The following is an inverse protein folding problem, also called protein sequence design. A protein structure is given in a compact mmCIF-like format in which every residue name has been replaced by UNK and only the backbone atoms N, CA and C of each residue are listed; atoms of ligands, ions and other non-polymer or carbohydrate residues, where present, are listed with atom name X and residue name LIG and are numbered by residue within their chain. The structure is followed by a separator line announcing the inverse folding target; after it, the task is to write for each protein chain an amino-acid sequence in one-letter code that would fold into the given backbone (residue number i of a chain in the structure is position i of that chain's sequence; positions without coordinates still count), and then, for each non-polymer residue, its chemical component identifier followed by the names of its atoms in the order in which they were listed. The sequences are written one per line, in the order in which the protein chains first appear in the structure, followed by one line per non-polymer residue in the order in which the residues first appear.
data_IF_162687406117
#
_entry.id   IF_162687406117
#
_cell.length_a   1.000
_cell.length_b   1.000
_cell.length_c   1.000
_cell.angle_alpha   90.00
_cell.angle_beta   90.00
_cell.angle_gamma   90.00
#
_symmetry.space_group_name_H-M   'P 1'
#
loop_
_entity.id
_entity.type
_entity.pdbx_description
1 polymer ?
#
# COMPACT_ATOMS: atom_id res chain seq x y z
N UNK A 1 8.31 -35.66 -1.24
CA UNK A 1 8.05 -34.54 -1.92
C UNK A 1 6.64 -33.96 -1.22
N UNK A 2 5.68 -34.44 -0.51
CA UNK A 2 4.88 -33.47 -0.34
C UNK A 2 5.54 -32.00 1.46
N UNK A 3 6.57 -32.15 1.84
CA UNK A 3 7.21 -31.13 2.93
C UNK A 3 7.43 -30.25 2.01
N UNK A 4 7.85 -29.93 0.59
CA UNK A 4 8.34 -28.83 -0.03
C UNK A 4 7.14 -28.22 -0.43
N UNK A 5 5.60 -28.88 -0.58
CA UNK A 5 4.20 -28.07 -0.84
C UNK A 5 3.90 -27.32 0.69
N UNK A 6 3.80 -28.18 1.73
CA UNK A 6 3.68 -27.67 2.74
C UNK A 6 4.64 -26.22 3.25
N UNK A 7 5.81 -26.60 3.00
CA UNK A 7 6.64 -25.01 3.88
C UNK A 7 6.05 -24.31 2.44
N UNK A 8 6.11 -24.13 1.27
CA UNK A 8 5.66 -23.22 0.40
C UNK A 8 4.15 -22.76 0.97
N UNK A 9 3.20 -23.44 0.90
CA UNK A 9 1.59 -22.77 1.37
C UNK A 9 1.80 -21.87 2.69
N UNK A 10 3.15 -22.91 3.98
CA UNK A 10 3.20 -21.82 4.82
C UNK A 10 3.87 -20.36 4.74
N UNK A 11 4.91 -20.63 3.85
CA UNK A 11 5.81 -19.33 3.47
C UNK A 11 4.72 -17.80 2.59
N UNK A 12 3.78 -18.53 1.86
CA UNK A 12 2.84 -17.98 1.46
C UNK A 12 2.03 -17.18 2.17
N UNK A 13 1.77 -18.11 3.04
CA UNK A 13 0.17 -17.54 4.14
C UNK A 13 0.95 -16.62 5.26
N UNK A 14 2.18 -16.80 5.89
CA UNK A 14 3.21 -15.70 6.40
C UNK A 14 3.50 -14.58 5.55
N UNK A 15 3.97 -14.51 4.64
CA UNK A 15 3.94 -13.12 3.63
C UNK A 15 3.24 -12.46 3.23
N UNK A 16 1.46 -13.07 3.35
CA UNK A 16 0.14 -12.15 3.28
C UNK A 16 0.13 -11.68 4.78
N UNK A 17 0.34 -12.66 5.71
CA UNK A 17 -0.04 -11.50 6.99
C UNK A 17 0.50 -10.31 7.13
N UNK A 18 2.11 -10.72 6.73
CA UNK A 18 3.02 -9.89 7.21
C UNK A 18 2.65 -8.50 6.16
N UNK A 19 2.79 -8.41 4.97
CA UNK A 19 1.96 -7.57 4.36
C UNK A 19 0.60 -6.83 4.69
N UNK A 20 0.00 -7.53 5.25
CA UNK A 20 -1.58 -7.15 5.37
C UNK A 20 -1.05 -5.92 6.72
N UNK A 21 -0.56 -7.12 7.98
CA UNK A 21 0.12 -6.15 9.19
C UNK A 21 0.64 -4.64 8.89
N UNK A 22 1.67 -4.72 7.70
CA UNK A 22 2.82 -3.65 7.45
C UNK A 22 0.97 -2.74 6.89
N UNK A 23 0.18 -2.94 6.04
CA UNK A 23 -0.85 -2.02 5.34
C UNK A 23 -1.31 -1.10 6.41
N UNK A 24 -2.06 -2.34 7.83
CA UNK A 24 -3.20 -1.48 8.76
C UNK A 24 -2.13 -0.66 9.61
N UNK A 25 -0.37 -0.76 10.12
CA UNK A 25 0.06 0.00 10.89
C UNK A 25 -0.04 1.55 9.82
N UNK A 26 0.33 1.35 8.45
CA UNK A 26 0.57 2.66 7.35
C UNK A 26 -0.93 3.23 7.32
N UNK A 27 -1.89 2.71 7.50
CA UNK A 27 -3.47 3.05 7.57
C UNK A 27 -3.67 4.03 8.67
N UNK A 28 -2.95 2.66 10.05
CA UNK A 28 -3.38 3.51 10.96
C UNK A 28 -2.52 4.81 11.20
N UNK A 29 -1.28 4.75 11.44
CA UNK A 29 -0.33 6.38 11.41
C UNK A 29 -1.03 7.40 10.27
N UNK A 30 -1.45 7.13 8.96
CA UNK A 30 -1.91 7.83 8.10
C UNK A 30 -3.53 8.76 8.98
N UNK A 31 -4.17 7.77 9.46
CA UNK A 31 -5.44 8.25 10.05
C UNK A 31 -5.14 9.14 11.58
N UNK A 32 -4.04 8.55 12.58
CA UNK A 32 -3.54 9.28 13.78
C UNK A 32 -3.30 10.96 13.40
N UNK A 33 -1.87 10.75 12.59
CA UNK A 33 -1.32 11.84 12.22
C UNK A 33 -2.30 13.11 11.70
N UNK A 34 -2.94 12.57 9.75
CA UNK A 34 -4.01 12.96 9.59
C UNK A 34 -4.98 13.66 10.25
N UNK A 35 -5.37 12.98 11.57
CA UNK A 35 -6.70 13.83 12.88
C UNK A 35 -5.70 14.73 13.74
N UNK A 36 -4.59 14.44 13.89
CA UNK A 36 -3.61 14.97 14.83
C UNK A 36 -3.59 16.63 13.86
N UNK A 37 -3.13 16.51 12.95
CA UNK A 37 -2.74 17.52 11.97
C UNK A 37 -4.18 18.60 11.67
N UNK A 38 -5.43 17.70 11.34
CA UNK A 38 -6.32 18.70 11.20
C UNK A 38 -6.72 19.35 12.44
N UNK A 39 -7.22 18.73 13.98
CA UNK A 39 -7.08 18.96 14.97
C UNK A 39 -6.31 20.53 15.34
N UNK A 40 -4.89 20.37 14.83
CA UNK A 40 -4.05 21.42 15.58
C UNK A 40 -4.60 22.72 14.33
N UNK A 41 -4.66 22.31 13.13
CA UNK A 41 -5.48 23.88 12.49
C UNK A 41 -6.75 24.29 12.69
N UNK A 42 -7.79 23.27 13.24
CA UNK A 42 -9.14 23.98 13.79
C UNK A 42 -8.77 24.37 15.10
N UNK A 43 -7.62 24.05 16.12
CA UNK A 43 -7.67 24.75 17.42
C UNK A 43 -6.49 26.03 16.78
N UNK A 44 -5.89 26.55 15.65
CA UNK A 44 -4.98 27.66 15.39
C UNK A 44 -5.82 28.35 14.97
N UNK A 45 -6.63 28.01 13.90
CA UNK A 45 -7.73 28.22 13.06
C UNK A 45 -8.56 29.46 14.45
N UNK A 46 -9.49 28.55 15.45
CA UNK A 46 -10.29 29.46 16.08
C UNK A 46 -9.13 30.24 17.19
N UNK A 47 -7.60 29.94 17.34
CA UNK A 47 -7.31 30.97 18.62
C UNK A 47 -7.21 32.60 17.52
N UNK A 48 -6.98 32.33 15.83
CA UNK A 48 -6.61 33.60 15.38
C UNK A 48 -7.96 34.45 14.48
N UNK A 49 -8.84 34.39 15.47
CA UNK A 49 -10.83 34.54 14.67
C UNK A 49 -10.62 34.11 13.29
N UNK A 50 -9.73 33.37 12.45
CA UNK A 50 -10.23 33.09 10.79
C UNK A 50 -10.92 32.27 10.53
N UNK A 51 -12.21 32.71 9.60
CA UNK A 51 -13.39 31.93 9.11
C UNK A 51 -12.78 30.96 8.82
N UNK A 52 -13.68 30.05 8.77
CA UNK A 52 -13.86 28.04 8.57
C UNK A 52 -13.02 28.23 7.25
N UNK A 53 -13.43 29.77 6.22
CA UNK A 53 -12.72 29.38 4.52
C UNK A 53 -11.47 29.53 4.61
N UNK A 54 -10.98 30.74 5.58
CA UNK A 54 -9.50 30.75 5.53
C UNK A 54 -8.42 29.20 5.99
N UNK A 55 -9.08 28.94 7.13
CA UNK A 55 -8.47 27.63 7.68
C UNK A 55 -8.48 26.48 6.74
N UNK A 56 -9.82 26.50 5.83
CA UNK A 56 -9.75 25.22 4.54
C UNK A 56 -9.12 25.62 3.48
N UNK A 57 -8.79 27.01 3.13
CA UNK A 57 -7.75 27.33 1.87
C UNK A 57 -6.24 27.22 2.01
N UNK A 58 -5.60 26.50 2.88
CA UNK A 58 -4.46 26.11 3.38
C UNK A 58 -4.29 24.78 2.28
N UNK A 59 -4.11 25.13 1.25
CA UNK A 59 -4.09 24.07 0.36
C UNK A 59 -2.97 22.79 0.48
N UNK A 60 -2.36 23.35 0.80
CA UNK A 60 -0.47 22.60 1.80
C UNK A 60 -1.29 21.51 2.59
N UNK A 61 -2.11 21.31 3.29
CA UNK A 61 -2.20 20.36 3.58
C UNK A 61 -3.13 19.29 2.96
N UNK A 62 -4.07 19.74 2.11
CA UNK A 62 -4.57 18.99 1.20
C UNK A 62 -3.73 18.49 0.15
N UNK A 63 -2.57 18.65 -0.09
CA UNK A 63 -1.34 18.06 -0.63
C UNK A 63 -1.06 16.89 -0.19
N UNK A 64 -0.56 16.91 1.49
CA UNK A 64 -0.05 16.42 2.20
C UNK A 64 -1.12 14.57 2.25
N UNK A 65 -2.77 15.37 2.26
CA UNK A 65 -3.37 14.01 2.42
C UNK A 65 -3.68 13.35 0.90
N UNK A 66 -3.11 14.28 0.33
CA UNK A 66 -3.73 13.47 -1.27
C UNK A 66 -2.60 12.49 -1.95
N UNK A 67 -1.25 13.18 -1.30
CA UNK A 67 0.10 12.79 -1.68
C UNK A 67 0.08 11.52 -1.08
N UNK A 68 -0.41 11.27 0.56
CA UNK A 68 -0.06 10.03 1.38
C UNK A 68 -1.19 8.85 1.18
N UNK A 69 -2.50 9.18 1.07
CA UNK A 69 -3.46 9.04 0.41
C UNK A 69 -3.37 8.12 -0.96
N UNK A 70 -3.00 8.63 -1.69
CA UNK A 70 -2.16 7.73 -3.17
C UNK A 70 -1.24 6.60 -2.41
N UNK A 71 0.05 6.79 -1.78
CA UNK A 71 0.52 5.65 -1.11
C UNK A 71 -0.28 4.50 -0.45
N UNK A 72 -1.29 5.18 0.22
CA UNK A 72 -2.44 4.63 1.04
C UNK A 72 -2.96 3.91 -0.15
N UNK A 73 -3.51 3.81 -1.03
CA UNK A 73 -4.44 3.63 -2.29
C UNK A 73 -3.49 2.27 -2.66
N UNK A 74 -2.36 3.09 -3.06
CA UNK A 74 -1.25 1.67 -4.07
C UNK A 74 -1.12 0.80 -3.00
N UNK A 75 -0.55 1.08 -1.83
CA UNK A 75 -0.37 -0.44 -1.13
C UNK A 75 -1.55 -0.62 -0.72
N UNK A 76 -2.64 -0.44 -0.44
CA UNK A 76 -3.84 -1.17 -0.73
C UNK A 76 -3.53 -2.17 -1.38
N UNK A 77 -4.07 -1.49 -3.06
CA UNK A 77 -4.14 -2.52 -4.25
C UNK A 77 -2.94 -3.41 -4.33
N UNK A 78 -1.76 -3.35 -3.69
CA UNK A 78 -0.94 -4.28 -3.19
C UNK A 78 -1.02 -5.67 -2.99
N UNK A 79 -1.39 -5.59 -1.64
CA UNK A 79 -1.88 -6.28 -0.41
C UNK A 79 -3.30 -6.92 -0.89
N UNK A 80 -4.06 -6.33 -1.34
CA UNK A 80 -5.64 -7.15 -1.97
C UNK A 80 -5.37 -7.21 -3.56
N UNK A 81 -4.90 -7.01 -4.06
CA UNK A 81 -4.71 -7.89 -5.54
C UNK A 81 -5.00 -9.33 -5.64
N UNK A 82 -4.55 -10.24 -4.67
CA UNK A 82 -4.85 -11.43 -5.13
C UNK A 82 -6.42 -11.45 -4.69
N UNK A 83 -6.94 -10.75 -3.84
CA UNK A 83 -8.27 -11.21 -3.44
C UNK A 83 -9.23 -10.53 -4.70
N UNK A 84 -8.54 -9.30 -5.29
CA UNK A 84 -9.44 -8.68 -6.40
C UNK A 84 -9.61 -9.02 -7.78
N UNK A 85 -8.32 -9.64 -8.08
CA UNK A 85 -7.65 -9.64 -9.69
C UNK A 85 -7.68 -11.33 -9.35
N UNK A 86 -7.80 -12.32 -8.39
CA UNK A 86 -7.91 -13.53 -8.25
C UNK A 86 -6.48 -14.12 -8.92
N UNK A 87 -6.31 -16.12 -8.42
CA UNK A 87 -5.64 -16.56 -8.05
C UNK A 87 -4.74 -16.38 -9.32
N UNK A 88 -5.72 -16.49 -10.50
CA UNK A 88 -5.45 -16.64 -12.07
C UNK A 88 -4.35 -15.91 -12.67
N UNK A 89 -4.69 -14.51 -12.27
CA UNK A 89 -3.93 -13.82 -12.73
C UNK A 89 -2.62 -13.50 -12.03
N UNK A 90 -2.23 -13.96 -10.68
CA UNK A 90 -0.76 -14.09 -10.41
C UNK A 90 -0.19 -15.25 -10.79
N UNK A 91 -1.02 -16.21 -10.77
CA UNK A 91 -0.37 -17.65 -11.24
C UNK A 91 0.29 -17.46 -13.74
N UNK A 92 -0.44 -16.46 -13.88
CA UNK A 92 0.34 -15.69 -15.19
C UNK A 92 1.07 -15.25 -15.00
N UNK A 93 1.12 -13.88 -14.49
CA UNK A 93 2.67 -13.15 -14.21
C UNK A 93 3.62 -13.99 -13.87
N UNK A 94 3.44 -14.79 -12.75
CA UNK A 94 4.56 -15.97 -12.67
C UNK A 94 5.15 -16.51 -13.47
N UNK A 95 4.01 -17.41 -14.26
CA UNK A 95 4.56 -18.04 -15.53
C UNK A 95 4.90 -17.12 -16.67
N UNK A 96 4.77 -15.74 -16.96
CA UNK A 96 5.22 -14.47 -17.68
C UNK A 96 6.80 -14.26 -17.33
N UNK A 97 6.76 -14.35 -15.74
CA UNK A 97 8.37 -13.88 -15.22
C UNK A 97 9.40 -15.03 -15.53
N UNK A 98 8.92 -16.21 -14.83
CA UNK A 98 9.99 -17.61 -15.13
C UNK A 98 10.34 -17.78 -16.72
N UNK A 99 9.17 -17.24 -17.81
CA UNK A 99 9.54 -17.29 -19.12
C UNK A 99 10.44 -16.49 -19.47
N UNK A 100 10.29 -15.23 -19.01
CA UNK A 100 11.09 -14.34 -18.84
C UNK A 100 12.48 -14.31 -18.32
N UNK A 101 12.67 -14.55 -17.44
CA UNK A 101 14.10 -15.27 -17.00
C UNK A 101 14.55 -16.45 -17.97
N UNK A 102 13.82 -17.66 -18.42
CA UNK A 102 14.39 -18.59 -18.95
C UNK A 102 14.68 -18.04 -20.74
N UNK A 103 14.35 -16.94 -21.38
CA UNK A 103 14.78 -16.19 -22.20
C UNK A 103 15.69 -15.42 -22.12
N UNK A 104 15.96 -14.84 -21.21
CA UNK A 104 17.10 -14.22 -20.71
C UNK A 104 18.11 -14.96 -20.32
N UNK A 105 18.35 -16.10 -19.98
CA UNK A 105 18.91 -17.09 -19.18
C UNK A 105 19.98 -17.89 -20.83
N UNK A 106 18.69 -18.21 -21.60
CA UNK A 106 19.36 -18.59 -22.83
C UNK A 106 19.93 -17.85 -24.05
N UNK A 107 19.83 -16.43 -23.84
CA UNK A 107 20.34 -15.65 -24.67
C UNK A 107 21.74 -15.02 -23.74
N UNK A 108 22.15 -15.33 -22.67
CA UNK A 108 23.06 -15.44 -22.14
C UNK A 108 24.19 -16.42 -21.76
N UNK A 109 23.45 -17.64 -22.64
CA UNK A 109 24.05 -18.88 -22.45
C UNK A 109 24.78 -18.74 -24.42
N UNK A 110 25.15 -18.42 -24.66
CA UNK A 110 25.80 -17.75 -26.39
C UNK A 110 26.58 -16.59 -26.00
#
# INVERSE_FOLDING_TARGET
MEINGMNNKYIKAKKRVEELKAFYIHLSVYIIVNLFLSGAQIVDGITEDKSFLEIFSDFGIYGIWLMWGIGLLIHWISVFQSKIIGKNWEEKKIKEFMKREDEVRKRNSF
#
